data_IF_348692613106
#
_entry.id   IF_348692613106
#
_cell.length_a   1.000
_cell.length_b   1.000
_cell.length_c   1.000
_cell.angle_alpha   90.00
_cell.angle_beta   90.00
_cell.angle_gamma   90.00
#
_symmetry.space_group_name_H-M   'P 1'
#
loop_
_entity.id
_entity.type
_entity.pdbx_description
1 polymer ?
#
# COMPACT_ATOMS: atom_id res chain seq x y z
N UNK A 1 5.98 20.09 -2.15
CA UNK A 1 4.60 19.76 -2.84
C UNK A 1 4.63 19.63 -4.32
N UNK A 2 4.43 18.63 -5.01
CA UNK A 2 4.10 18.13 -6.22
C UNK A 2 3.36 19.08 -7.15
N UNK A 3 4.37 19.42 -8.30
CA UNK A 3 3.67 20.41 -9.43
C UNK A 3 2.30 20.12 -9.82
N UNK A 4 1.57 20.95 -10.27
CA UNK A 4 0.30 20.52 -11.10
C UNK A 4 0.57 19.71 -11.90
N UNK A 5 1.37 19.80 -12.67
CA UNK A 5 1.86 18.84 -14.31
C UNK A 5 2.36 17.70 -13.84
N UNK A 6 2.98 17.28 -12.10
CA UNK A 6 3.29 15.92 -11.76
C UNK A 6 1.94 15.35 -11.63
N UNK A 7 1.00 16.17 -10.51
CA UNK A 7 -0.10 15.63 -10.65
C UNK A 7 -1.07 15.41 -11.50
N UNK A 8 -1.01 16.00 -12.79
CA UNK A 8 -1.62 15.71 -13.92
C UNK A 8 -1.13 14.21 -14.90
N UNK A 9 0.03 14.37 -14.35
CA UNK A 9 0.48 13.10 -15.31
C UNK A 9 0.62 11.66 -14.03
N UNK A 10 0.55 11.65 -12.78
CA UNK A 10 -0.19 10.96 -11.45
C UNK A 10 -1.71 10.39 -12.05
N UNK A 11 -2.43 11.52 -12.41
CA UNK A 11 -3.92 11.10 -12.43
C UNK A 11 -3.83 11.11 -13.91
N UNK A 12 -3.65 11.33 -14.67
CA UNK A 12 -3.55 10.35 -15.93
C UNK A 12 -2.86 8.57 -15.89
N UNK A 13 -2.09 8.84 -15.00
CA UNK A 13 -2.01 6.86 -14.75
C UNK A 13 -2.74 6.16 -14.05
N UNK A 14 -3.63 7.10 -13.52
CA UNK A 14 -4.79 6.50 -12.21
C UNK A 14 -5.32 6.09 -12.99
N UNK A 15 -6.12 6.95 -14.12
CA UNK A 15 -7.23 7.11 -14.69
C UNK A 15 -7.30 5.95 -16.04
N UNK A 16 -6.18 5.32 -16.42
CA UNK A 16 -6.09 4.04 -17.19
C UNK A 16 -6.27 3.15 -16.43
N UNK A 17 -5.66 2.83 -14.95
CA UNK A 17 -4.80 1.71 -14.35
C UNK A 17 -6.45 1.12 -13.81
N UNK A 18 -7.16 1.58 -12.58
CA UNK A 18 -8.43 1.39 -11.84
C UNK A 18 -9.33 0.76 -12.85
N UNK A 19 -9.61 1.19 -14.20
CA UNK A 19 -10.39 0.29 -14.84
C UNK A 19 -10.15 -0.34 -16.19
N UNK A 20 -8.19 -0.64 -16.21
CA UNK A 20 -7.92 -1.83 -17.19
C UNK A 20 -7.64 -2.85 -16.59
N UNK A 21 -7.50 -2.88 -14.95
CA UNK A 21 -7.39 -4.40 -14.24
C UNK A 21 -8.71 -4.50 -14.27
N UNK A 22 -9.48 -4.63 -14.97
CA UNK A 22 -10.85 -5.69 -15.32
C UNK A 22 -10.37 -7.24 -16.01
N UNK A 23 -8.96 -6.94 -16.20
CA UNK A 23 -8.17 -8.18 -17.42
C UNK A 23 -7.29 -7.79 -17.07
N UNK A 24 -6.54 -8.59 -15.70
CA UNK A 24 -5.18 -9.64 -16.54
C UNK A 24 -4.47 -10.00 -15.34
N UNK A 25 -4.59 -11.58 -14.90
CA UNK A 25 -3.53 -12.56 -14.27
C UNK A 25 -3.11 -12.43 -13.01
N UNK A 26 -3.36 -11.52 -12.43
CA UNK A 26 -2.84 -11.29 -10.38
C UNK A 26 -4.00 -11.61 -9.29
N UNK A 27 -5.03 -11.58 -10.08
CA UNK A 27 -6.27 -11.53 -9.05
C UNK A 27 -6.49 -10.42 -8.18
N UNK A 28 -6.35 -8.98 -9.31
CA UNK A 28 -7.07 -7.69 -8.83
C UNK A 28 -8.20 -7.78 -9.16
N UNK A 29 -9.12 -8.15 -8.54
CA UNK A 29 -10.77 -7.41 -8.24
C UNK A 29 -10.42 -6.25 -8.11
N UNK A 30 -10.79 -5.14 -8.97
CA UNK A 30 -11.60 -4.19 -8.56
C UNK A 30 -11.67 -3.87 -6.89
N UNK A 31 -11.39 -3.42 -6.03
CA UNK A 31 -11.75 -3.49 -4.60
C UNK A 31 -13.47 -3.52 -4.75
N UNK A 32 -13.92 -3.39 -3.93
CA UNK A 32 -15.55 -3.07 -3.53
C UNK A 32 -15.98 -2.31 -3.51
N UNK A 33 -15.20 -1.10 -2.56
CA UNK A 33 -15.28 0.39 -2.38
C UNK A 33 -15.21 0.92 -3.77
N UNK A 34 -14.85 0.13 -5.29
CA UNK A 34 -15.35 0.97 -6.71
C UNK A 34 -16.01 0.34 -6.52
N UNK A 35 -17.25 -0.51 -6.17
CA UNK A 35 -18.70 -0.89 -6.50
C UNK A 35 -19.66 0.27 -6.81
N UNK A 36 -20.17 0.37 -7.89
CA UNK A 36 -20.92 1.50 -7.89
C UNK A 36 -20.44 3.18 -8.86
N UNK A 37 -19.02 3.20 -8.52
CA UNK A 37 -18.70 4.39 -9.05
C UNK A 37 -18.49 4.52 -10.66
N UNK A 38 -19.21 5.05 -11.15
CA UNK A 38 -19.02 5.62 -12.54
C UNK A 38 -17.49 6.49 -12.36
N UNK A 39 -16.24 6.20 -13.53
CA UNK A 39 -16.05 7.08 -13.68
C UNK A 39 -15.81 8.69 -13.46
N UNK A 40 -16.48 9.12 -13.72
CA UNK A 40 -17.22 10.09 -13.70
C UNK A 40 -17.13 10.56 -12.40
N UNK A 41 -17.17 10.24 -11.66
CA UNK A 41 -16.86 10.30 -10.23
C UNK A 41 -15.84 10.22 -9.46
N UNK A 42 -14.88 9.54 -10.08
CA UNK A 42 -13.65 9.51 -9.10
C UNK A 42 -12.78 9.73 -9.01
N UNK A 43 -12.65 11.61 -10.08
CA UNK A 43 -11.96 12.66 -9.40
C UNK A 43 -12.13 13.35 -7.95
N UNK A 44 -13.89 13.90 -7.90
CA UNK A 44 -14.07 14.06 -7.06
C UNK A 44 -14.21 13.73 -5.74
N UNK A 45 -14.92 12.32 -5.40
CA UNK A 45 -14.44 11.51 -4.48
C UNK A 45 -12.69 11.20 -3.99
N UNK A 46 -11.87 11.03 -4.77
CA UNK A 46 -10.41 11.01 -5.02
C UNK A 46 -9.91 12.43 -4.18
N UNK A 47 -9.97 13.76 -4.88
CA UNK A 47 -9.98 15.03 -4.50
C UNK A 47 -10.75 15.18 -2.80
N UNK A 48 -12.00 14.53 -2.58
CA UNK A 48 -12.18 14.40 -1.24
C UNK A 48 -11.17 13.54 -0.36
N UNK A 49 -10.45 12.46 -1.00
CA UNK A 49 -10.00 11.52 0.64
C UNK A 49 -8.35 12.01 0.31
N UNK A 50 -7.99 12.48 -0.34
CA UNK A 50 -6.96 13.03 -0.37
C UNK A 50 -7.00 14.40 0.48
N UNK A 51 -7.61 15.32 0.11
CA UNK A 51 -8.01 16.28 0.86
C UNK A 51 -8.33 16.30 2.57
N UNK A 52 -9.19 15.51 2.70
CA UNK A 52 -10.00 15.07 3.94
C UNK A 52 -9.09 14.01 5.21
N UNK A 53 -8.18 13.32 3.76
CA UNK A 53 -7.29 12.15 4.83
C UNK A 53 -6.08 11.77 4.49
N UNK A 54 -5.45 11.90 3.48
CA UNK A 54 -3.99 11.58 2.96
C UNK A 54 -3.35 12.65 2.87
N UNK A 55 -3.53 14.00 2.95
CA UNK A 55 -2.48 15.39 2.69
C UNK A 55 -2.07 15.38 4.42
N UNK A 56 -2.21 14.39 5.34
CA UNK A 56 -1.43 14.52 6.39
C UNK A 56 -0.25 14.19 6.44
N UNK A 57 -0.10 13.14 5.39
CA UNK A 57 0.99 11.87 5.05
C UNK A 57 2.30 12.56 4.39
N UNK A 58 3.29 12.89 4.79
CA UNK A 58 4.25 12.33 3.93
C UNK A 58 4.79 11.60 2.75
N UNK A 59 3.95 10.62 2.99
CA UNK A 59 4.54 9.94 1.95
C UNK A 59 3.12 8.52 2.09
N UNK A 60 3.57 7.08 0.77
CA UNK A 60 3.06 6.59 1.30
C UNK A 60 4.15 4.90 1.21
N UNK A 61 3.59 4.14 1.78
CA UNK A 61 4.53 2.84 1.53
C UNK A 61 3.36 1.17 1.38
N UNK A 62 3.69 0.50 0.48
CA UNK A 62 3.55 -0.73 0.59
C UNK A 62 4.39 -1.82 1.18
N UNK A 63 4.36 -2.16 2.07
CA UNK A 63 5.46 -3.60 2.26
C UNK A 63 4.69 -4.98 1.35
N UNK A 64 5.00 -5.20 0.37
CA UNK A 64 4.46 -6.25 -0.75
C UNK A 64 5.83 -6.55 -1.30
N UNK A 65 5.54 -7.96 -1.69
CA UNK A 65 6.21 -9.17 -2.46
C UNK A 65 6.29 -8.66 -4.21
N UNK A 66 7.53 -8.52 -4.25
CA UNK A 66 7.92 -8.69 -5.87
C UNK A 66 9.19 -9.31 -6.38
N UNK A 67 9.51 -9.84 -7.13
CA UNK A 67 10.57 -10.44 -7.61
C UNK A 67 12.03 -9.82 -7.92
N UNK A 68 12.60 -9.92 -6.84
CA UNK A 68 14.06 -9.02 -6.34
C UNK A 68 13.95 -7.66 -6.69
N UNK A 69 12.63 -7.26 -5.72
CA UNK A 69 12.46 -5.85 -4.59
C UNK A 69 12.92 -6.60 -3.22
N UNK A 70 13.03 -5.48 -2.32
CA UNK A 70 13.62 -5.07 -1.33
C UNK A 70 12.70 -5.20 0.03
N UNK A 71 11.59 -5.57 -0.85
CA UNK A 71 10.38 -6.03 0.22
C UNK A 71 9.67 -4.17 0.87
N UNK A 72 10.00 -2.97 0.41
CA UNK A 72 9.17 -2.08 0.51
C UNK A 72 8.72 -1.03 -1.26
N UNK A 73 7.96 -0.32 -1.06
CA UNK A 73 7.32 0.17 -2.26
C UNK A 73 7.00 1.99 -2.14
N UNK A 74 7.23 2.48 -2.46
CA UNK A 74 6.89 3.72 -2.58
C UNK A 74 5.65 3.58 -3.54
N UNK A 75 4.44 4.19 -3.43
CA UNK A 75 3.22 3.62 -3.98
C UNK A 75 2.51 5.38 -4.62
N UNK A 76 1.75 5.29 -5.82
CA UNK A 76 1.47 6.77 -5.73
C UNK A 76 0.44 7.21 -4.81
N UNK A 77 -0.07 6.24 -4.74
CA UNK A 77 -1.74 6.15 -3.71
C UNK A 77 -1.55 4.58 -2.99
N UNK A 78 -2.31 4.93 -2.22
CA UNK A 78 -3.14 3.88 -0.72
C UNK A 78 -4.12 2.85 -2.26
N UNK A 79 -4.02 1.89 -1.76
CA UNK A 79 -4.05 0.85 -2.58
C UNK A 79 -4.23 0.77 -4.26
N UNK A 80 -3.13 1.36 -4.38
CA UNK A 80 -2.71 1.19 -5.63
C UNK A 80 -2.34 -0.34 -6.31
N UNK A 81 -3.25 -0.76 -7.66
CA UNK A 81 -2.57 -1.81 -7.97
C UNK A 81 -1.47 -1.39 -9.08
N UNK A 82 -0.43 -0.77 -9.10
CA UNK A 82 0.85 -0.65 -9.51
C UNK A 82 1.58 -0.67 -8.33
N UNK A 83 2.62 -1.50 -8.08
CA UNK A 83 3.25 -1.22 -6.77
C UNK A 83 4.26 -0.06 -7.41
N UNK A 84 4.81 0.84 -6.96
CA UNK A 84 5.09 1.82 -7.59
C UNK A 84 6.33 2.13 -7.81
N UNK A 85 7.57 2.52 -6.77
CA UNK A 85 9.18 2.45 -7.23
C UNK A 85 9.48 1.41 -5.82
N UNK A 86 9.95 0.06 -5.75
CA UNK A 86 10.92 -0.20 -5.13
C UNK A 86 11.82 0.77 -4.55
N UNK A 87 12.11 0.52 -3.58
CA UNK A 87 12.87 1.47 -2.36
C UNK A 87 13.28 0.67 -1.66
N UNK A 88 14.70 1.26 -1.05
CA UNK A 88 15.36 0.44 0.15
C UNK A 88 15.08 1.13 1.33
N UNK A 89 15.22 -0.03 2.33
CA UNK A 89 14.91 0.58 4.26
C UNK A 89 15.45 1.77 4.32
N UNK A 90 16.81 1.64 3.59
CA UNK A 90 17.78 2.93 4.09
C UNK A 90 17.56 4.56 3.75
N UNK A 91 16.52 4.01 2.62
CA UNK A 91 16.14 5.55 2.04
C UNK A 91 15.37 6.37 3.38
N UNK A 92 14.56 5.65 4.29
CA UNK A 92 13.91 5.86 4.95
C UNK A 92 14.39 5.98 6.62
N UNK A 93 15.95 6.11 6.78
CA UNK A 93 16.49 5.73 7.92
C UNK A 93 16.58 3.91 8.60
N UNK A 94 15.50 3.37 8.49
CA UNK A 94 15.22 2.20 8.94
C UNK A 94 16.36 1.56 9.29
N UNK A 95 16.13 1.07 10.90
CA UNK A 95 17.22 0.29 11.53
C UNK A 95 17.63 -0.87 10.91
N UNK A 96 18.93 -1.32 11.22
CA UNK A 96 19.56 -2.26 10.57
C UNK A 96 18.96 -3.60 10.53
N UNK A 97 18.39 -3.89 11.86
CA UNK A 97 17.38 -4.90 12.43
C UNK A 97 16.30 -5.31 11.45
N UNK A 98 15.65 -4.16 11.29
CA UNK A 98 14.13 -3.81 10.80
C UNK A 98 14.30 -4.13 9.37
N UNK A 99 15.58 -3.82 8.55
CA UNK A 99 16.36 -3.87 7.50
C UNK A 99 16.19 -4.96 6.84
N UNK A 100 16.93 -5.96 7.69
CA UNK A 100 17.59 -7.33 7.83
C UNK A 100 16.38 -8.39 7.81
N UNK A 101 15.31 -7.89 8.27
CA UNK A 101 13.96 -8.89 8.68
C UNK A 101 12.69 -8.67 7.58
N UNK A 102 13.29 -6.94 6.49
CA UNK A 102 12.10 -6.79 5.67
C UNK A 102 12.64 -8.45 4.25
N UNK A 103 13.94 -8.10 4.32
CA UNK A 103 14.36 -8.58 2.98
C UNK A 103 14.95 -10.43 3.55
N UNK A 104 14.69 -10.64 4.48
CA UNK A 104 14.74 -12.25 4.94
C UNK A 104 12.92 -12.70 4.37
N UNK A 105 12.32 -11.80 4.71
CA UNK A 105 10.66 -12.10 4.40
C UNK A 105 10.79 -12.21 3.04
N UNK A 106 11.07 -11.10 2.64
CA UNK A 106 11.12 -10.63 1.18
C UNK A 106 11.99 -12.42 0.27
N UNK A 107 12.71 -12.51 0.75
CA UNK A 107 13.82 -13.83 0.01
C UNK A 107 13.18 -14.88 0.60
N UNK A 108 12.40 -15.01 1.48
CA UNK A 108 11.27 -16.20 1.79
C UNK A 108 10.22 -16.71 0.96
N UNK A 109 9.68 -15.17 0.32
CA UNK A 109 8.82 -15.36 -0.75
C UNK A 109 9.44 -15.78 -2.09
N UNK A 110 10.45 -15.50 -2.51
CA UNK A 110 11.21 -15.26 -3.06
C UNK A 110 11.42 -16.98 -3.60
N UNK A 111 11.88 -17.66 -2.56
CA UNK A 111 12.18 -18.87 -2.62
C UNK A 111 10.85 -19.78 -2.19
N UNK A 112 10.07 -19.32 -1.77
CA UNK A 112 8.50 -20.68 -1.94
C UNK A 112 7.90 -20.37 -3.37
N UNK A 113 8.11 -19.32 -4.15
CA UNK A 113 7.64 -18.98 -5.52
C UNK A 113 8.38 -20.25 -6.64
N UNK A 114 9.94 -20.61 -6.44
CA UNK A 114 10.49 -21.71 -6.81
C UNK A 114 10.40 -22.59 -6.36
N UNK A 115 9.46 -22.94 -4.90
CA UNK A 115 10.02 -24.32 -4.59
C UNK A 115 8.68 -25.28 -4.86
N UNK A 116 8.50 -26.46 -5.06
CA UNK A 116 7.85 -27.28 -4.82
C UNK A 116 6.67 -27.59 -3.27
N UNK A 117 7.24 -27.06 -2.52
CA UNK A 117 6.50 -26.93 -0.94
C UNK A 117 5.62 -25.95 -1.06
N UNK A 118 4.24 -26.57 -0.93
CA UNK A 118 3.68 -25.58 -0.49
C UNK A 118 3.26 -24.96 0.74
N UNK A 119 3.84 -23.49 0.55
CA UNK A 119 3.53 -22.51 1.63
C UNK A 119 2.78 -22.49 2.46
N UNK A 120 2.42 -22.48 4.06
CA UNK A 120 1.59 -21.56 4.55
C UNK A 120 0.76 -20.35 4.07
N UNK A 121 -0.07 -19.83 3.05
CA UNK A 121 -0.91 -18.61 2.94
C UNK A 121 -0.67 -17.94 4.25
N UNK A 122 -1.27 -18.14 5.20
CA UNK A 122 -1.62 -17.28 6.44
C UNK A 122 -0.79 -17.23 7.32
N UNK A 123 0.32 -17.82 7.54
CA UNK A 123 1.57 -17.39 7.85
C UNK A 123 2.40 -16.63 7.31
N UNK A 124 2.43 -16.83 5.97
CA UNK A 124 3.48 -15.73 5.05
C UNK A 124 3.02 -14.27 5.28
N UNK A 125 1.49 -14.06 5.27
CA UNK A 125 0.34 -12.97 5.70
C UNK A 125 0.57 -12.31 6.63
N UNK A 126 0.78 -13.44 7.22
CA UNK A 126 1.18 -12.97 8.87
C UNK A 126 2.46 -11.99 9.59
N UNK A 127 2.92 -12.77 8.88
CA UNK A 127 4.45 -11.96 8.92
C UNK A 127 4.56 -10.99 8.16
N UNK A 128 4.11 -10.73 6.83
CA UNK A 128 4.45 -9.63 6.25
C UNK A 128 3.28 -8.51 6.69
N UNK A 129 2.28 -8.85 7.38
CA UNK A 129 1.63 -7.62 8.10
C UNK A 129 2.17 -7.35 9.82
N UNK A 130 2.90 -8.15 10.26
CA UNK A 130 3.88 -7.45 11.55
C UNK A 130 5.00 -7.39 11.18
N UNK A 131 5.75 -7.23 10.01
CA UNK A 131 6.79 -6.31 9.37
C UNK A 131 6.18 -5.11 8.60
N UNK A 132 4.87 -4.60 8.54
CA UNK A 132 4.50 -3.37 8.05
C UNK A 132 3.80 -3.11 9.70
N UNK A 133 3.83 -3.14 10.35
CA UNK A 133 3.33 -2.55 11.60
C UNK A 133 4.51 -2.23 12.43
N UNK A 134 5.69 -2.90 12.15
CA UNK A 134 6.98 -2.46 12.71
C UNK A 134 7.56 -1.09 11.92
N UNK A 135 7.74 -1.11 10.64
CA UNK A 135 7.77 0.03 9.03
C UNK A 135 6.60 1.61 9.59
N UNK A 136 5.66 0.81 10.32
CA UNK A 136 4.51 1.85 10.72
C UNK A 136 4.91 2.76 12.50
N UNK A 137 4.93 1.78 12.97
CA UNK A 137 5.77 2.13 14.22
C UNK A 137 7.25 2.81 14.27
N UNK A 138 7.96 2.22 12.65
CA UNK A 138 9.45 3.74 12.95
C UNK A 138 9.17 4.27 12.37
N UNK A 139 8.24 4.25 11.18
CA UNK A 139 7.64 5.84 10.54
C UNK A 139 6.47 6.91 10.92
N UNK A 140 5.87 6.47 12.18
CA UNK A 140 5.01 6.95 12.60
C UNK A 140 4.07 7.51 12.12
N UNK A 141 3.19 8.56 12.62
CA UNK A 141 1.69 9.11 12.00
C UNK A 141 1.95 9.79 10.58
N UNK A 142 3.18 10.11 10.36
CA UNK A 142 4.03 11.06 9.28
C UNK A 142 3.62 10.27 8.14
N UNK A 143 3.74 8.59 7.79
CA UNK A 143 3.56 8.08 6.90
C UNK A 143 2.30 7.28 6.47
N UNK A 144 1.59 6.97 5.96
CA UNK A 144 0.51 6.06 5.54
C UNK A 144 1.53 4.54 5.21
N UNK A 145 1.32 3.51 6.16
CA UNK A 145 1.62 2.66 5.53
C UNK A 145 0.59 1.37 5.19
N UNK A 146 0.83 0.55 4.05
CA UNK A 146 -0.12 -0.63 4.20
C UNK A 146 0.36 -2.01 3.53
N UNK A 147 -0.04 -2.94 4.25
CA UNK A 147 0.25 -4.27 3.48
C UNK A 147 -0.77 -4.78 2.55
N UNK A 148 -2.18 -4.58 2.80
CA UNK A 148 -3.01 -4.82 2.03
C UNK A 148 -3.45 -3.76 1.21
N UNK A 149 -4.03 -3.62 0.19
CA UNK A 149 -4.44 -2.28 -0.67
C UNK A 149 -5.45 -1.70 0.48
N UNK A 150 -5.57 -0.53 0.93
CA UNK A 150 -7.02 0.03 1.13
C UNK A 150 -6.52 -0.36 3.15
N UNK A 151 -5.92 -0.62 3.38
CA UNK A 151 -6.16 -1.13 4.93
C UNK A 151 -4.30 -0.38 5.37
N UNK A 152 -4.86 0.70 5.72
CA UNK A 152 -3.72 1.32 6.78
C UNK A 152 -3.18 0.59 7.97
N UNK A 153 -2.42 0.61 8.29
CA UNK A 153 -1.29 0.53 9.49
C UNK A 153 -1.28 1.77 9.91
N UNK A 154 -2.63 1.89 11.39
CA UNK A 154 -2.74 2.88 11.78
C UNK A 154 -2.25 2.71 13.59
N UNK A 155 -1.55 3.53 14.47
CA UNK A 155 -1.15 3.05 15.31
C UNK A 155 -2.36 4.34 16.50
N UNK A 156 -2.58 3.20 17.38
CA UNK A 156 -3.84 3.92 18.31
C UNK A 156 -3.51 3.54 19.72
N UNK A 157 -2.82 4.78 20.80
CA UNK A 157 -2.68 4.04 21.99
C UNK A 157 -0.97 3.36 22.30
N UNK A 158 -0.66 3.71 21.02
CA UNK A 158 1.22 2.84 20.87
C UNK A 158 1.03 1.77 20.20
N UNK A 159 -0.68 0.93 20.08
CA UNK A 159 -0.19 -0.54 19.62
C UNK A 159 -0.93 0.07 18.03
N UNK A 160 -0.40 -0.91 17.31
CA UNK A 160 -0.83 -1.05 15.78
C UNK A 160 -1.73 -1.95 15.65
N UNK A 161 -2.63 -1.58 14.24
CA UNK A 161 -3.66 -2.05 14.08
C UNK A 161 -4.66 -1.83 12.86
N UNK A 162 -5.04 -2.41 11.71
CA UNK A 162 -5.13 -2.54 10.22
C UNK A 162 -6.45 -1.24 10.40
N UNK A 163 -6.58 -0.15 9.76
CA UNK A 163 -7.98 0.59 9.38
C UNK A 163 -8.41 0.39 8.14
N UNK A 164 -9.18 0.09 8.10
CA UNK A 164 -10.00 -0.29 6.63
C UNK A 164 -10.31 1.28 5.67
N UNK A 165 -9.59 1.75 5.31
CA UNK A 165 -9.67 3.38 4.58
C UNK A 165 -10.89 3.50 3.68
N UNK A 166 -11.82 2.77 3.33
CA UNK A 166 -13.24 2.74 2.73
C UNK A 166 -14.05 2.70 3.69
N UNK A 167 -13.89 2.12 4.70
CA UNK A 167 -15.22 1.98 5.50
C UNK A 167 -15.04 3.34 6.41
N UNK A 168 -13.93 3.66 6.45
CA UNK A 168 -13.36 5.38 6.97
C UNK A 168 -13.62 6.08 6.37
N UNK A 169 -13.81 6.47 5.43
CA UNK A 169 -13.82 7.72 4.66
C UNK A 169 -15.33 7.91 4.26
N UNK A 170 -15.95 6.35 4.10
CA UNK A 170 -17.58 6.62 4.25
C UNK A 170 -18.18 6.81 5.27
N UNK A 171 -17.53 6.57 6.51
CA UNK A 171 -17.92 7.40 7.88
C UNK A 171 -18.05 8.70 8.22
N UNK A 172 -16.77 9.47 7.08
CA UNK A 172 -16.52 10.97 7.18
C UNK A 172 -17.45 11.49 6.26
N UNK A 173 -17.91 11.29 5.43
CA UNK A 173 -19.24 11.78 4.22
C UNK A 173 -20.37 11.56 5.16
N UNK A 174 -20.83 11.17 6.32
CA UNK A 174 -22.01 11.48 7.19
C UNK A 174 -21.85 12.74 7.94
#
# INVERSE_FOLDING_TARGET
MPSHEQFRDQFRRWTRHVMTMRSSNFGASAHEFYGGFTWEHEPVVWGFIEESYLRKYGGFLRVDFDWGADGLWEIPFPGSAYMGISVEPRDFGISGSLAARIRAWQASQDRLDVSERDPDPEATRAEGLEISKEVKLFLDDDYYVEYWPFREISIKGGETGELEVPAFITGLAR
#
